data_IF_871547261605
#
_entry.id   IF_871547261605
#
_cell.length_a   1.000
_cell.length_b   1.000
_cell.length_c   1.000
_cell.angle_alpha   90.00
_cell.angle_beta   90.00
_cell.angle_gamma   90.00
#
_symmetry.space_group_name_H-M   'P 1'
#
loop_
_entity.id
_entity.type
_entity.pdbx_description
1 polymer ?
#
# COMPACT_ATOMS: atom_id res chain seq x y z
N UNK A 1 -43.08 10.75 5.63
CA UNK A 1 -42.31 10.51 6.29
C UNK A 1 -40.72 10.00 5.65
N UNK A 2 -40.07 10.99 5.50
CA UNK A 2 -38.86 10.56 4.86
C UNK A 2 -38.10 9.39 4.88
N UNK A 3 -37.86 8.51 3.99
CA UNK A 3 -37.21 7.36 4.01
C UNK A 3 -35.89 8.04 4.25
N UNK A 4 -35.35 7.89 5.22
CA UNK A 4 -33.73 8.64 5.71
C UNK A 4 -33.19 7.11 4.85
N UNK A 5 -31.86 8.06 3.96
CA UNK A 5 -30.78 7.58 3.48
C UNK A 5 -30.24 6.25 4.21
N UNK A 6 -30.43 4.89 3.29
CA UNK A 6 -29.44 4.08 3.62
C UNK A 6 -27.77 4.34 3.82
N UNK A 7 -27.24 4.53 4.92
CA UNK A 7 -25.87 4.43 5.05
C UNK A 7 -25.08 3.52 5.29
N UNK A 8 -23.77 3.94 4.51
CA UNK A 8 -23.07 2.39 4.36
C UNK A 8 -21.74 2.92 4.73
N UNK A 9 -21.32 2.60 5.86
CA UNK A 9 -20.13 2.67 6.07
C UNK A 9 -19.05 1.60 6.16
N UNK A 10 -18.04 1.27 5.22
CA UNK A 10 -17.19 0.70 5.19
C UNK A 10 -15.81 0.74 6.04
N UNK A 11 -15.14 0.10 6.81
CA UNK A 11 -14.44 0.11 7.20
C UNK A 11 -12.97 -0.72 6.80
N UNK A 12 -11.69 0.02 6.96
CA UNK A 12 -10.71 -0.36 6.51
C UNK A 12 -10.42 -1.70 6.46
N UNK A 13 -10.64 -2.62 7.22
CA UNK A 13 -10.88 -4.21 6.66
C UNK A 13 -11.43 -4.69 5.69
N UNK A 14 -12.91 -4.68 5.69
CA UNK A 14 -13.77 -4.97 5.25
C UNK A 14 -13.18 -4.22 3.38
N UNK A 15 -13.03 -3.04 3.48
CA UNK A 15 -12.16 -2.35 2.47
C UNK A 15 -11.25 -2.91 1.59
N UNK A 16 -10.05 -3.15 2.55
CA UNK A 16 -9.07 -3.74 2.36
C UNK A 16 -9.24 -5.30 1.61
N UNK A 17 -10.11 -6.14 2.08
CA UNK A 17 -10.71 -7.54 1.57
C UNK A 17 -11.76 -7.50 0.21
N UNK A 18 -12.20 -6.57 0.03
CA UNK A 18 -12.82 -6.38 -1.12
C UNK A 18 -12.29 -5.69 -2.11
N UNK A 19 -10.96 -4.65 -2.09
CA UNK A 19 -10.08 -4.54 -2.64
C UNK A 19 -9.18 -5.51 -3.02
N UNK A 20 -8.92 -6.21 -2.07
CA UNK A 20 -8.20 -7.86 -2.91
C UNK A 20 -8.79 -8.96 -3.92
N UNK A 21 -10.19 -8.92 -3.29
CA UNK A 21 -11.20 -10.22 -3.53
C UNK A 21 -11.42 -9.63 -5.04
N UNK A 22 -11.49 -8.38 -5.60
CA UNK A 22 -11.59 -7.75 -6.79
C UNK A 22 -10.50 -7.48 -7.41
N UNK A 23 -8.83 -7.45 -7.20
CA UNK A 23 -7.96 -7.83 -7.36
C UNK A 23 -7.79 -9.34 -8.22
N UNK A 24 -8.00 -9.86 -7.29
CA UNK A 24 -8.12 -11.60 -7.54
C UNK A 24 -8.66 -12.00 -8.92
N UNK A 25 -9.64 -11.40 -8.75
CA UNK A 25 -10.60 -11.78 -9.76
C UNK A 25 -10.29 -10.94 -11.01
N UNK A 26 -9.76 -10.00 -11.36
CA UNK A 26 -9.33 -9.54 -12.20
C UNK A 26 -7.81 -9.65 -12.61
N UNK A 27 -7.09 -10.80 -11.86
CA UNK A 27 -6.02 -11.23 -12.12
C UNK A 27 -6.14 -12.64 -13.44
N UNK A 28 -7.40 -13.09 -13.45
CA UNK A 28 -8.23 -14.00 -13.64
C UNK A 28 -8.06 -13.93 -15.03
N UNK A 29 -8.41 -12.88 -16.00
CA UNK A 29 -8.11 -12.17 -17.20
C UNK A 29 -7.26 -11.30 -17.60
N UNK A 30 -6.06 -11.01 -17.06
CA UNK A 30 -4.60 -10.08 -16.78
C UNK A 30 -3.64 -10.52 -17.81
N UNK A 31 -3.83 -11.76 -18.45
CA UNK A 31 -3.00 -12.21 -19.29
C UNK A 31 -3.24 -12.06 -20.69
N UNK A 32 -4.53 -11.52 -20.74
CA UNK A 32 -5.11 -11.33 -22.23
C UNK A 32 -6.04 -10.44 -22.53
N UNK A 33 -6.29 -9.43 -21.60
CA UNK A 33 -6.41 -7.89 -21.40
C UNK A 33 -5.50 -6.84 -20.57
N UNK A 34 -5.32 -5.72 -21.28
CA UNK A 34 -4.95 -4.73 -20.27
C UNK A 34 -5.47 -4.50 -19.12
N UNK A 35 -6.80 -4.10 -19.25
CA UNK A 35 -8.10 -3.66 -18.04
C UNK A 35 -7.73 -4.38 -17.07
N UNK A 36 -8.23 -5.63 -17.09
CA UNK A 36 -8.09 -6.62 -15.66
C UNK A 36 -6.65 -6.56 -15.17
N UNK A 37 -5.72 -6.23 -16.00
CA UNK A 37 -4.03 -6.18 -15.74
C UNK A 37 -3.84 -5.00 -14.84
N UNK A 38 -4.42 -3.71 -15.40
CA UNK A 38 -4.15 -2.43 -14.61
C UNK A 38 -4.87 -2.71 -13.06
N UNK A 39 -6.41 -3.20 -13.69
CA UNK A 39 -7.05 -3.01 -12.28
C UNK A 39 -6.45 -3.96 -11.09
N UNK A 40 -6.12 -5.31 -11.44
CA UNK A 40 -5.76 -6.00 -10.48
C UNK A 40 -4.61 -5.26 -10.01
N UNK A 41 -3.53 -4.91 -10.09
CA UNK A 41 -2.21 -4.07 -9.67
C UNK A 41 -3.06 -2.68 -8.96
N UNK A 42 -4.12 -1.93 -9.28
CA UNK A 42 -4.43 -1.05 -8.73
C UNK A 42 -5.11 -1.69 -7.59
N UNK A 43 -6.12 -2.40 -7.85
CA UNK A 43 -6.76 -2.51 -6.40
C UNK A 43 -5.75 -3.82 -5.11
N UNK A 44 -4.94 -4.67 -5.92
CA UNK A 44 -3.74 -5.27 -5.15
C UNK A 44 -3.08 -4.36 -4.09
N UNK A 45 -2.59 -3.75 -4.46
CA UNK A 45 -1.32 -2.89 -4.42
C UNK A 45 -2.22 -1.88 -3.25
N UNK A 46 -3.30 -1.24 -3.81
CA UNK A 46 -4.10 -0.11 -2.47
C UNK A 46 -4.50 -1.10 -1.24
N UNK A 47 -5.01 -1.99 -1.40
CA UNK A 47 -5.23 -3.31 -0.26
C UNK A 47 -4.38 -3.19 0.76
N UNK A 48 -2.68 -3.18 0.37
CA UNK A 48 -2.10 -3.66 0.96
C UNK A 48 -1.57 -2.37 1.73
N UNK A 49 -1.66 -1.32 0.98
CA UNK A 49 -1.58 0.27 1.47
C UNK A 49 -2.63 0.37 3.02
N UNK A 50 -3.92 -0.07 2.94
CA UNK A 50 -4.80 -0.26 3.36
C UNK A 50 -4.66 -0.98 4.92
N UNK A 51 -4.34 -2.26 4.92
CA UNK A 51 -4.04 -3.09 6.02
C UNK A 51 -2.93 -2.34 6.71
N UNK A 52 -1.64 -2.09 6.19
CA UNK A 52 -0.68 -1.27 6.59
C UNK A 52 -0.87 -0.14 7.34
N UNK A 53 -1.47 0.83 6.81
CA UNK A 53 -1.85 1.85 7.97
C UNK A 53 -3.01 1.44 8.94
N UNK A 54 -3.64 0.58 8.34
CA UNK A 54 -4.65 0.06 9.74
C UNK A 54 -3.70 -0.60 10.46
N UNK A 55 -2.94 -1.35 10.47
CA UNK A 55 -2.18 -2.12 11.45
C UNK A 55 -0.99 -1.64 12.38
N UNK A 56 -0.35 -0.13 11.76
CA UNK A 56 0.47 0.82 12.59
C UNK A 56 -0.47 1.51 12.84
N UNK A 57 -1.41 2.08 12.56
CA UNK A 57 -2.06 3.01 13.13
C UNK A 57 -1.85 3.03 14.60
N UNK A 58 -2.14 2.21 15.63
CA UNK A 58 -2.13 1.92 17.15
C UNK A 58 -1.05 2.53 17.29
N UNK A 59 -0.05 2.39 16.27
CA UNK A 59 1.51 2.21 17.16
C UNK A 59 2.20 3.88 16.72
N UNK A 60 1.26 4.64 15.22
CA UNK A 60 1.93 5.67 15.24
C UNK A 60 2.95 6.84 15.70
N UNK A 61 2.38 6.58 17.16
CA UNK A 61 3.32 7.69 17.71
C UNK A 61 4.82 6.84 18.12
N UNK A 62 4.99 5.89 17.78
CA UNK A 62 6.56 5.44 17.72
C UNK A 62 7.35 5.80 16.34
N UNK A 63 6.81 6.28 15.33
CA UNK A 63 7.31 6.43 14.42
C UNK A 63 7.59 7.70 14.64
N UNK A 64 8.58 8.30 13.27
CA UNK A 64 8.86 9.79 13.36
C UNK A 64 7.33 10.56 13.03
N UNK A 65 7.20 12.01 13.28
CA UNK A 65 6.31 12.95 13.03
C UNK A 65 5.51 12.61 11.16
N UNK A 66 6.89 12.80 10.32
CA UNK A 66 6.36 12.21 8.64
C UNK A 66 5.52 11.07 8.59
N UNK A 67 5.96 10.08 9.15
CA UNK A 67 5.04 8.39 9.44
C UNK A 67 3.78 8.69 9.95
N UNK A 68 3.89 8.94 10.94
CA UNK A 68 3.06 9.25 12.02
C UNK A 68 1.61 10.13 11.41
N UNK A 69 1.90 11.43 10.87
CA UNK A 69 0.90 11.92 9.95
C UNK A 69 0.28 11.23 9.11
N UNK A 70 1.08 10.36 8.19
CA UNK A 70 0.62 9.27 7.23
C UNK A 70 -0.39 8.41 7.29
N UNK A 71 -0.14 8.09 9.10
CA UNK A 71 -0.94 6.91 9.60
C UNK A 71 -2.53 7.20 10.24
N UNK A 72 -2.50 8.46 10.08
CA UNK A 72 -3.82 8.89 10.38
C UNK A 72 -4.78 8.74 9.72
N UNK A 73 -6.05 8.42 10.16
CA UNK A 73 -7.41 8.20 9.27
C UNK A 73 -8.33 9.29 9.00
N UNK A 74 -8.54 9.85 7.72
CA UNK A 74 -9.22 11.08 7.56
C UNK A 74 -11.02 10.29 8.23
N UNK A 75 -11.86 11.53 8.74
CA UNK A 75 -12.82 11.51 9.33
C UNK A 75 -13.84 10.85 7.79
N UNK A 76 -15.19 9.78 8.36
CA UNK A 76 -15.31 9.16 6.97
C UNK A 76 -16.11 9.74 6.35
N UNK A 77 -16.68 11.13 6.67
CA UNK A 77 -17.85 11.60 5.61
C UNK A 77 -17.23 12.28 4.80
N UNK A 78 -17.72 12.63 3.45
CA UNK A 78 -17.39 13.17 1.89
C UNK A 78 -17.49 14.80 2.82
N UNK A 79 -16.48 15.48 2.09
CA UNK A 79 -16.22 17.06 2.09
C UNK A 79 -16.29 17.32 0.61
N UNK A 80 -17.33 17.79 -0.20
CA UNK A 80 -17.08 17.97 -1.50
C UNK A 80 -16.05 18.83 -1.56
N UNK A 81 -15.58 20.19 -0.99
CA UNK A 81 -14.64 21.01 -0.94
C UNK A 81 -13.27 20.77 -0.60
N UNK A 82 -12.90 20.24 0.90
CA UNK A 82 -12.32 19.48 1.03
C UNK A 82 -11.56 18.30 0.14
N UNK A 83 -12.54 17.63 -0.43
CA UNK A 83 -11.67 16.45 -0.76
C UNK A 83 -11.66 16.21 -2.14
N UNK A 84 -12.07 17.64 -2.98
CA UNK A 84 -11.84 17.89 -4.06
C UNK A 84 -10.65 18.85 -4.38
N UNK A 85 -10.42 19.24 -3.17
CA UNK A 85 -8.94 20.07 -3.32
C UNK A 85 -7.47 19.53 -2.89
N UNK A 86 -8.16 18.80 -1.82
CA UNK A 86 -6.98 18.20 -0.81
C UNK A 86 -6.96 16.64 -0.78
N UNK A 87 -5.81 16.36 -1.29
CA UNK A 87 -5.92 14.60 -1.29
C UNK A 87 -4.76 14.60 -0.10
N UNK A 88 -5.67 13.75 1.29
CA UNK A 88 -4.71 13.44 2.52
C UNK A 88 -3.56 12.95 1.89
N UNK A 89 -2.15 13.09 2.25
CA UNK A 89 -1.13 11.97 2.47
C UNK A 89 -0.98 11.01 3.74
N UNK A 90 -1.23 9.80 2.54
CA UNK A 90 -1.15 8.71 2.93
C UNK A 90 0.04 7.72 2.46
N UNK A 91 0.40 7.15 3.41
CA UNK A 91 1.45 6.10 2.88
C UNK A 91 1.12 5.36 1.53
N UNK A 92 2.32 5.86 0.82
CA UNK A 92 1.95 5.10 -0.76
C UNK A 92 3.00 3.64 -0.71
N UNK A 93 2.86 3.10 -1.67
CA UNK A 93 3.00 1.72 -1.65
C UNK A 93 4.39 1.59 -1.14
N UNK A 94 5.27 2.18 -2.17
CA UNK A 94 7.10 2.54 -2.02
C UNK A 94 6.91 2.61 -0.37
N UNK A 95 6.45 3.28 0.52
CA UNK A 95 6.71 3.22 2.17
C UNK A 95 6.29 1.99 2.40
N UNK A 96 4.79 1.58 2.16
CA UNK A 96 4.57 -0.33 2.63
C UNK A 96 6.15 -0.98 2.30
N UNK A 97 6.49 -1.36 0.97
CA UNK A 97 7.70 -1.63 1.07
C UNK A 97 8.64 -1.42 1.83
N UNK A 98 9.30 0.00 2.14
CA UNK A 98 10.62 0.73 2.58
C UNK A 98 9.81 -0.43 4.24
N UNK A 99 9.06 0.00 4.97
CA UNK A 99 8.74 -0.38 6.35
C UNK A 99 8.68 -2.09 6.52
N UNK A 100 8.86 -2.50 5.49
CA UNK A 100 8.06 -4.35 6.14
C UNK A 100 9.84 -4.63 4.88
N UNK A 101 10.50 -4.08 4.65
CA UNK A 101 12.10 -4.38 4.31
C UNK A 101 12.85 -4.79 5.31
N UNK A 102 13.57 -5.62 5.20
CA UNK A 102 14.68 -6.15 5.80
C UNK A 102 15.62 -4.82 6.28
N UNK A 103 16.40 -4.95 7.84
CA UNK A 103 16.91 -3.94 8.32
C UNK A 103 18.25 -3.74 7.71
N UNK A 104 18.40 -4.71 6.62
CA UNK A 104 19.81 -5.17 5.79
C UNK A 104 19.50 -4.20 4.07
N UNK A 105 18.73 -4.01 3.95
CA UNK A 105 18.33 -4.13 2.74
C UNK A 105 18.57 -2.23 2.64
N UNK A 106 18.47 -2.24 1.47
CA UNK A 106 18.83 -0.65 1.12
C UNK A 106 17.17 0.31 1.51
N UNK A 107 17.70 1.22 1.63
CA UNK A 107 16.16 2.30 2.03
C UNK A 107 15.68 3.25 0.60
N UNK A 108 14.57 2.02 0.41
CA UNK A 108 13.91 2.50 -1.07
C UNK A 108 12.67 4.15 -1.03
N UNK A 109 12.61 4.42 0.76
CA UNK A 109 11.91 5.47 0.75
C UNK A 109 12.46 6.45 1.91
N UNK A 110 13.51 7.15 1.38
CA UNK A 110 14.75 7.49 2.45
C UNK A 110 13.59 8.96 2.74
N UNK A 111 12.85 9.30 1.84
CA UNK A 111 12.37 11.06 1.97
C UNK A 111 11.17 10.54 3.34
N UNK A 112 10.75 9.54 3.07
CA UNK A 112 9.87 8.90 4.60
C UNK A 112 10.52 9.47 5.94
N UNK A 113 11.74 9.18 6.37
CA UNK A 113 12.37 8.52 7.27
C UNK A 113 12.88 9.84 7.89
N UNK A 114 13.12 11.19 6.91
CA UNK A 114 13.62 12.23 7.71
C UNK A 114 15.27 12.20 8.12
N UNK A 115 16.11 13.42 8.39
CA UNK A 115 16.85 13.93 8.70
C UNK A 115 18.22 13.48 7.73
N UNK A 116 19.15 14.14 7.32
CA UNK A 116 20.40 13.96 6.25
C UNK A 116 21.42 13.61 6.92
N UNK A 117 21.49 13.56 8.48
CA UNK A 117 22.73 12.84 9.58
C UNK A 117 22.77 11.65 9.48
N UNK A 118 21.24 10.61 9.63
CA UNK A 118 21.05 9.51 9.78
C UNK A 118 20.41 8.58 9.06
N UNK A 119 20.22 8.64 7.70
CA UNK A 119 18.96 7.87 7.20
C UNK A 119 19.03 6.75 7.46
N UNK A 120 20.36 6.44 7.49
CA UNK A 120 20.25 4.30 7.49
C UNK A 120 19.70 3.94 9.25
N UNK A 121 20.06 4.85 10.08
CA UNK A 121 19.23 4.31 11.90
C UNK A 121 17.79 4.77 11.64
N UNK A 122 17.38 6.01 10.85
CA UNK A 122 15.86 6.48 11.09
C UNK A 122 14.96 5.46 10.27
N UNK A 123 15.86 4.72 9.23
CA UNK A 123 15.06 3.89 8.20
C UNK A 123 15.30 2.33 9.10
N UNK A 124 15.76 1.92 9.01
CA UNK A 124 15.78 0.67 10.67
C UNK A 124 15.45 1.01 11.34
N UNK A 125 15.87 1.73 12.38
CA UNK A 125 14.66 2.13 13.71
C UNK A 125 12.89 1.88 13.38
N UNK A 126 12.33 2.43 12.38
CA UNK A 126 11.07 2.47 11.69
C UNK A 126 10.70 1.36 11.22
N UNK A 127 11.74 0.33 10.19
CA UNK A 127 11.29 -0.69 10.14
C UNK A 127 11.23 -1.68 11.20
N UNK A 128 12.04 -1.85 12.16
CA UNK A 128 12.00 -2.61 13.34
C UNK A 128 10.43 -2.41 13.79
N UNK A 129 10.18 -1.12 13.95
CA UNK A 129 9.28 -0.84 14.62
C UNK A 129 7.84 -1.18 13.76
N UNK A 130 7.50 -1.19 12.85
CA UNK A 130 6.64 -1.63 11.65
C UNK A 130 6.80 -3.39 11.97
N UNK A 131 8.01 -3.85 11.73
CA UNK A 131 8.28 -5.52 11.19
C UNK A 131 7.52 -5.91 12.84
N UNK A 132 8.05 -5.06 13.81
CA UNK A 132 7.86 -6.11 15.44
C UNK A 132 6.17 -6.22 15.55
N UNK A 133 5.40 -4.86 14.81
CA UNK A 133 4.29 -4.45 14.88
C UNK A 133 3.43 -5.62 14.18
N UNK A 134 3.83 -5.78 12.91
CA UNK A 134 2.75 -6.62 12.16
C UNK A 134 3.56 -8.06 11.85
N UNK A 135 4.58 -8.32 12.06
CA UNK A 135 4.99 -9.45 12.39
C UNK A 135 5.99 -10.02 10.81
N UNK A 136 5.64 -9.58 10.18
CA UNK A 136 5.95 -9.47 8.73
C UNK A 136 7.37 -9.17 8.30
N UNK A 137 8.47 -9.30 7.43
CA UNK A 137 9.25 -9.23 7.13
C UNK A 137 9.54 -9.60 5.87
N UNK A 138 9.79 -8.27 4.43
CA UNK A 138 9.80 -8.73 3.17
C UNK A 138 11.75 -9.12 3.46
N UNK A 139 11.88 -10.46 1.95
CA UNK A 139 12.76 -10.82 1.98
C UNK A 139 13.57 -9.58 0.45
N UNK A 140 14.55 -9.97 0.16
CA UNK A 140 15.06 -9.21 -1.47
C UNK A 140 13.98 -9.21 -2.42
N UNK A 141 13.99 -10.31 -2.58
CA UNK A 141 13.39 -10.99 -3.76
C UNK A 141 11.81 -10.70 -3.55
N UNK A 142 11.25 -10.22 -2.82
CA UNK A 142 9.76 -9.78 -2.49
C UNK A 142 10.46 -8.12 -2.53
N UNK A 143 11.10 -7.62 -1.81
CA UNK A 143 11.24 -6.21 -1.96
C UNK A 143 11.52 -5.96 -3.73
N UNK A 144 11.98 -6.38 -4.64
CA UNK A 144 12.33 -6.23 -5.86
C UNK A 144 11.01 -6.25 -6.47
N UNK A 145 10.72 -7.59 -6.02
CA UNK A 145 9.10 -7.67 -6.95
C UNK A 145 8.34 -6.82 -7.08
N UNK A 146 7.77 -6.44 -5.06
CA UNK A 146 7.40 -5.57 -5.21
C UNK A 146 7.30 -4.18 -5.57
N UNK A 147 8.31 -3.60 -5.64
CA UNK A 147 8.71 -2.40 -6.58
C UNK A 147 8.63 -2.50 -7.98
N UNK A 148 8.96 -3.37 -8.71
CA UNK A 148 8.91 -3.62 -9.90
C UNK A 148 7.27 -3.78 -10.02
N UNK A 149 6.09 -3.52 -9.58
CA UNK A 149 4.84 -3.87 -9.68
C UNK A 149 4.39 -1.86 -9.09
N UNK A 150 4.83 -1.79 -8.29
CA UNK A 150 4.74 -0.20 -7.80
C UNK A 150 5.41 0.78 -9.33
N UNK A 151 6.29 0.47 -9.43
CA UNK A 151 6.70 1.22 -10.61
C UNK A 151 6.07 1.13 -11.81
N UNK A 152 5.08 -0.05 -12.13
CA UNK A 152 4.40 -0.10 -13.18
C UNK A 152 2.75 0.21 -13.01
N UNK A 153 2.81 0.71 -11.37
CA UNK A 153 1.59 0.95 -11.05
C UNK A 153 1.72 2.36 -11.31
N UNK A 154 2.98 3.38 -10.80
CA UNK A 154 3.06 4.95 -11.29
C UNK A 154 3.49 5.07 -12.36
N UNK A 155 3.65 4.31 -13.42
CA UNK A 155 3.70 4.46 -14.94
C UNK A 155 2.50 4.44 -15.16
N UNK A 156 1.71 3.62 -14.99
CA UNK A 156 0.39 3.54 -15.35
C UNK A 156 -0.82 4.58 -14.97
N UNK A 157 -0.59 5.11 -14.16
CA UNK A 157 -1.68 6.07 -13.02
C UNK A 157 -0.77 7.47 -12.99
N UNK A 158 0.10 7.63 -12.83
CA UNK A 158 0.80 9.03 -12.64
C UNK A 158 1.83 9.58 -13.92
N UNK A 159 2.14 8.63 -15.20
CA UNK A 159 2.75 9.52 -16.31
C UNK A 159 1.86 9.42 -17.52
N UNK A 160 2.59 10.29 -18.72
CA UNK A 160 1.72 10.85 -19.86
C UNK A 160 2.16 9.11 -20.51
N UNK A 161 1.03 8.69 -21.70
CA UNK A 161 1.42 7.84 -22.20
C UNK A 161 2.65 8.49 -23.35
N UNK A 162 3.28 7.56 -24.23
CA UNK A 162 3.06 5.99 -23.78
C UNK A 162 3.30 5.34 -22.73
N UNK A 163 3.09 4.33 -22.57
CA UNK A 163 3.71 3.08 -20.86
C UNK A 163 3.97 2.02 -21.87
N UNK A 164 5.03 0.81 -21.62
CA UNK A 164 5.06 -0.07 -22.24
C UNK A 164 4.65 -1.25 -21.17
N UNK A 165 3.65 -2.03 -21.00
CA UNK A 165 3.53 -2.83 -20.21
C UNK A 165 4.32 -4.12 -20.76
N UNK A 166 4.88 -5.17 -19.73
CA UNK A 166 5.25 -6.71 -19.86
C UNK A 166 4.30 -7.35 -19.29
N UNK A 167 2.97 -7.90 -19.20
CA UNK A 167 2.08 -8.33 -18.65
C UNK A 167 2.90 -9.61 -17.76
N UNK A 168 3.55 -10.57 -18.21
CA UNK A 168 4.69 -11.21 -17.81
C UNK A 168 5.05 -10.91 -16.47
N UNK A 169 5.85 -10.14 -16.67
CA UNK A 169 6.66 -9.73 -15.20
C UNK A 169 5.86 -9.14 -14.38
N UNK A 170 4.34 -8.76 -14.33
CA UNK A 170 3.53 -7.93 -13.73
C UNK A 170 2.79 -9.14 -13.08
N UNK A 171 2.27 -10.38 -13.95
CA UNK A 171 1.87 -11.42 -12.95
C UNK A 171 2.97 -12.48 -12.43
N UNK A 172 4.20 -12.63 -12.61
CA UNK A 172 4.80 -13.35 -12.02
C UNK A 172 5.33 -12.44 -10.68
N UNK A 173 5.51 -11.24 -10.36
CA UNK A 173 5.57 -10.30 -9.39
C UNK A 173 4.69 -10.28 -8.63
N UNK A 174 3.79 -10.88 -9.56
CA UNK A 174 1.93 -10.68 -8.59
C UNK A 174 2.06 -11.57 -7.22
N UNK A 175 2.74 -12.65 -7.23
CA UNK A 175 2.81 -13.59 -6.29
C UNK A 175 3.51 -13.06 -5.14
N UNK A 176 4.44 -11.96 -4.74
CA UNK A 176 4.60 -11.37 -3.82
C UNK A 176 3.42 -10.66 -3.34
N UNK A 177 3.28 -10.48 -3.65
CA UNK A 177 1.64 -9.11 -3.28
C UNK A 177 1.15 -10.15 -2.89
N UNK A 178 0.88 -11.47 -3.65
CA UNK A 178 -0.08 -12.41 -2.67
C UNK A 178 0.15 -12.57 -0.87
N UNK A 179 1.36 -12.94 -1.21
CA UNK A 179 2.32 -13.50 0.25
C UNK A 179 2.25 -12.36 1.22
N UNK A 180 2.22 -10.86 0.52
CA UNK A 180 2.30 -9.70 1.23
C UNK A 180 0.64 -9.63 1.97
N UNK A 181 -0.22 -9.78 1.63
CA UNK A 181 -1.20 -9.24 1.15
C UNK A 181 -2.01 -10.35 2.17
N UNK A 182 -2.01 -11.59 2.32
CA UNK A 182 -1.85 -13.05 2.54
C UNK A 182 -1.87 -12.41 4.45
N UNK A 183 -0.42 -12.45 4.60
CA UNK A 183 0.48 -12.10 5.69
C UNK A 183 -0.16 -11.09 6.45
N UNK A 184 -0.42 -9.52 5.79
CA UNK A 184 -1.60 -8.64 6.27
C UNK A 184 -2.40 -9.01 7.11
N UNK A 185 -3.41 -10.03 6.25
CA UNK A 185 -4.42 -10.38 6.57
C UNK A 185 -4.37 -11.17 7.87
N UNK A 186 -3.74 -11.94 7.83
CA UNK A 186 -3.09 -13.10 9.16
C UNK A 186 -3.02 -11.57 10.05
N UNK A 187 -2.40 -10.95 10.28
CA UNK A 187 -1.90 -9.85 11.54
C UNK A 187 -3.08 -8.80 11.36
N UNK A 188 -3.96 -9.23 10.82
CA UNK A 188 -4.89 -8.07 10.92
C UNK A 188 -6.05 -8.71 11.75
N UNK A 189 -6.70 -10.17 11.94
CA UNK A 189 -7.53 -11.12 12.68
C UNK A 189 -7.08 -11.62 13.33
#
# INVERSE_FOLDING_TARGET
MARMPDIIELGPEEEARRLWSGALEARKAAADDVVPLCESLGLGLHAAEILVIRLLQPIKDQFPATIGVQLNMPTPEVDPHRDAITVPKMLEFIDVVDLLSGEELECVSPGLHRGWEDRRFSCRRSRAAAQGAIGLTLSADDQERLLLLAAYRNRLFRSPPPVRLVPGEILSAFQSLERLVEGLLKAAG
#
